data_IF_162821170450
#
_entry.id   IF_162821170450
#
_cell.length_a   1.000
_cell.length_b   1.000
_cell.length_c   1.000
_cell.angle_alpha   90.00
_cell.angle_beta   90.00
_cell.angle_gamma   90.00
#
_symmetry.space_group_name_H-M   'P 1'
#
loop_
_entity.id
_entity.type
_entity.pdbx_description
1 polymer ?
#
# COMPACT_ATOMS: atom_id res chain seq x y z
N UNK A 1 10.87 33.82 16.19
CA UNK A 1 9.56 33.38 17.22
C UNK A 1 9.90 32.16 17.98
N UNK A 2 9.51 31.38 19.18
CA UNK A 2 10.51 30.27 19.99
C UNK A 2 10.61 29.59 19.13
N UNK A 3 9.78 28.39 18.44
CA UNK A 3 10.32 27.10 17.86
C UNK A 3 11.81 27.71 16.79
N UNK A 4 11.68 28.80 16.06
CA UNK A 4 12.20 29.35 15.07
C UNK A 4 13.75 29.19 15.77
N UNK A 5 13.78 30.21 17.08
CA UNK A 5 15.06 30.19 17.47
C UNK A 5 15.13 28.72 18.43
N UNK A 6 14.39 27.88 18.58
CA UNK A 6 15.10 26.46 19.05
C UNK A 6 16.07 25.55 18.15
N UNK A 7 15.18 25.62 16.79
CA UNK A 7 15.69 24.73 15.78
C UNK A 7 16.68 25.99 14.98
N UNK A 8 17.08 27.10 14.85
CA UNK A 8 18.56 27.79 14.96
C UNK A 8 19.47 27.34 16.27
N UNK A 9 19.51 27.33 17.44
CA UNK A 9 19.81 27.11 18.13
C UNK A 9 20.91 25.59 17.76
N UNK A 10 19.86 24.78 17.51
CA UNK A 10 20.05 23.61 17.13
C UNK A 10 20.99 23.05 15.96
N UNK A 11 20.84 23.87 14.65
CA UNK A 11 21.44 24.18 14.11
C UNK A 11 23.07 24.26 13.92
N UNK A 12 23.39 25.35 14.94
CA UNK A 12 24.35 26.17 15.22
C UNK A 12 25.34 25.28 15.78
N UNK A 13 24.70 24.31 16.88
CA UNK A 13 25.22 23.73 17.31
C UNK A 13 25.81 22.05 16.88
N UNK A 14 24.90 21.77 16.00
CA UNK A 14 24.81 20.71 14.99
C UNK A 14 26.21 21.21 14.49
N UNK A 15 26.33 22.50 13.49
CA UNK A 15 27.43 22.78 12.51
C UNK A 15 28.71 23.34 13.26
N UNK A 16 28.34 24.07 14.18
CA UNK A 16 30.05 24.85 15.00
C UNK A 16 30.53 23.46 16.21
N UNK A 17 29.38 22.82 16.70
CA UNK A 17 30.04 22.29 17.64
C UNK A 17 29.78 22.50 18.95
N UNK A 18 30.43 22.92 20.00
CA UNK A 18 30.73 23.96 21.18
C UNK A 18 30.71 25.16 21.15
N UNK A 19 29.74 25.90 21.87
CA UNK A 19 29.61 26.98 21.51
C UNK A 19 29.63 27.77 23.23
N UNK A 20 30.13 28.65 23.85
CA UNK A 20 29.64 29.74 24.95
C UNK A 20 27.78 29.50 24.90
N UNK A 21 27.56 30.03 26.27
CA UNK A 21 25.48 30.33 26.40
C UNK A 21 25.85 32.03 25.71
N UNK A 22 27.24 32.96 25.92
CA UNK A 22 27.56 33.78 25.46
C UNK A 22 27.45 34.12 23.92
N UNK A 23 28.17 33.60 23.37
CA UNK A 23 28.34 33.65 22.39
C UNK A 23 26.84 32.84 21.52
N UNK A 24 26.25 32.09 21.90
CA UNK A 24 25.01 31.60 21.52
C UNK A 24 23.66 32.62 21.26
N UNK A 25 24.01 33.18 22.77
CA UNK A 25 22.89 34.65 22.95
C UNK A 25 23.16 35.98 21.69
N UNK A 26 24.65 36.17 21.44
CA UNK A 26 25.04 36.93 20.84
C UNK A 26 24.98 36.50 18.98
N UNK A 27 25.07 35.61 18.62
CA UNK A 27 24.32 35.17 17.34
C UNK A 27 23.32 34.51 17.30
N UNK A 28 22.17 34.25 18.16
CA UNK A 28 20.19 34.62 18.47
C UNK A 28 19.75 35.78 18.30
N UNK A 29 21.11 36.63 18.80
CA UNK A 29 20.54 37.83 19.83
C UNK A 29 19.20 38.08 20.30
N UNK A 30 19.67 37.12 21.51
CA UNK A 30 18.86 36.92 22.87
C UNK A 30 19.85 37.26 24.06
N UNK A 31 19.32 37.02 25.31
CA UNK A 31 20.29 36.93 26.79
C UNK A 31 20.65 35.46 26.66
N UNK A 32 21.99 35.86 27.45
CA UNK A 32 22.02 34.00 27.98
C UNK A 32 20.81 32.92 29.17
N UNK A 33 20.26 34.21 29.71
CA UNK A 33 19.10 33.42 30.12
C UNK A 33 18.34 32.53 29.38
N UNK A 34 17.32 33.41 28.24
CA UNK A 34 17.08 32.56 27.26
C UNK A 34 17.71 31.44 26.44
N UNK A 35 18.95 31.71 26.36
CA UNK A 35 19.86 30.52 26.27
C UNK A 35 19.60 29.09 26.74
N UNK A 36 20.15 29.23 28.46
CA UNK A 36 19.65 28.13 29.11
C UNK A 36 18.01 27.76 29.43
N UNK A 37 17.25 28.52 29.17
CA UNK A 37 15.62 28.13 29.45
C UNK A 37 15.25 27.50 27.87
N UNK A 38 16.17 27.84 26.57
CA UNK A 38 15.90 27.16 25.56
C UNK A 38 16.52 25.45 25.43
N UNK A 39 17.96 25.55 25.82
CA UNK A 39 18.71 24.32 26.42
C UNK A 39 17.96 23.53 26.90
N UNK A 40 16.97 24.09 28.76
CA UNK A 40 16.30 23.16 29.01
C UNK A 40 15.13 22.68 28.38
N UNK A 41 14.59 23.52 27.58
CA UNK A 41 13.33 22.65 26.18
C UNK A 41 13.80 22.01 25.57
N UNK A 42 15.13 22.26 24.99
CA UNK A 42 15.62 21.19 24.22
C UNK A 42 15.74 19.56 24.92
N UNK A 43 16.30 19.64 25.78
CA UNK A 43 16.33 18.45 26.79
C UNK A 43 15.41 17.69 27.40
N UNK A 44 14.17 18.45 27.22
CA UNK A 44 13.07 18.30 27.40
C UNK A 44 12.16 17.76 26.85
N UNK A 45 12.76 17.87 25.45
CA UNK A 45 11.81 17.32 23.76
C UNK A 45 12.91 16.12 23.52
N UNK A 46 13.52 15.47 24.56
CA UNK A 46 14.42 14.29 24.10
C UNK A 46 15.54 14.93 23.52
N UNK A 47 16.01 15.82 23.06
CA UNK A 47 17.60 16.61 22.26
C UNK A 47 18.72 16.50 23.56
N UNK A 48 19.75 15.58 23.22
CA UNK A 48 20.78 15.82 24.40
C UNK A 48 21.41 16.80 24.09
N UNK A 49 21.32 18.18 24.95
CA UNK A 49 22.37 18.97 24.46
C UNK A 49 22.73 19.55 26.65
N UNK A 50 23.89 19.63 26.30
CA UNK A 50 24.78 19.76 27.50
C UNK A 50 25.36 21.19 27.85
N UNK A 51 25.15 21.41 29.04
CA UNK A 51 25.84 22.82 29.11
C UNK A 51 26.97 22.09 30.10
N UNK A 52 28.13 22.85 30.16
CA UNK A 52 29.41 22.22 31.30
C UNK A 52 30.00 24.07 31.27
N UNK A 53 29.73 24.18 32.55
CA UNK A 53 30.41 25.52 33.58
C UNK A 53 32.66 25.20 33.28
N UNK A 54 32.82 26.16 33.24
CA UNK A 54 34.24 26.61 33.73
C UNK A 54 35.43 26.41 32.48
N UNK A 55 36.63 26.90 32.76
CA UNK A 55 37.62 27.53 31.43
C UNK A 55 37.93 26.34 30.22
N UNK A 56 36.78 26.31 29.08
CA UNK A 56 36.99 25.43 27.99
C UNK A 56 35.25 24.61 28.35
N UNK A 57 34.63 25.02 29.23
CA UNK A 57 32.76 24.59 28.78
C UNK A 57 32.19 25.38 27.96
N UNK A 58 30.82 24.76 27.73
CA UNK A 58 30.15 24.96 26.59
C UNK A 58 28.65 24.79 26.73
N UNK A 59 28.05 25.08 25.76
CA UNK A 59 26.74 24.01 25.32
C UNK A 59 27.37 23.43 24.08
N UNK A 60 26.89 21.83 24.00
CA UNK A 60 27.40 21.31 22.87
C UNK A 60 25.86 20.36 22.99
N UNK A 61 26.09 19.45 21.91
CA UNK A 61 25.07 18.57 21.43
C UNK A 61 26.41 16.90 21.95
N UNK A 62 25.41 16.13 22.32
CA UNK A 62 26.25 14.55 22.43
C UNK A 62 26.56 14.66 21.04
N UNK A 63 28.27 14.02 21.00
CA UNK A 63 28.83 13.34 19.88
C UNK A 63 28.25 12.52 18.71
N UNK A 64 27.29 11.51 19.31
CA UNK A 64 26.58 10.46 18.91
C UNK A 64 25.54 11.81 18.13
N UNK A 65 24.64 12.36 18.94
CA UNK A 65 23.53 13.06 18.43
C UNK A 65 24.05 14.00 17.25
N UNK A 66 25.28 14.62 17.24
CA UNK A 66 26.11 15.75 16.02
C UNK A 66 25.86 14.83 14.62
N UNK A 67 26.06 13.89 15.35
CA UNK A 67 26.99 12.89 13.92
C UNK A 67 25.33 12.41 12.68
N UNK A 68 24.52 12.28 14.12
CA UNK A 68 23.04 12.19 13.19
C UNK A 68 22.03 13.68 12.76
N UNK A 69 22.27 13.54 11.51
CA UNK A 69 21.85 14.98 10.90
C UNK A 69 19.94 14.39 10.43
N UNK A 70 19.71 13.02 10.76
CA UNK A 70 18.33 12.19 10.71
C UNK A 70 17.44 12.56 11.88
N UNK A 71 18.04 12.68 12.88
CA UNK A 71 17.38 12.14 14.23
C UNK A 71 16.83 10.24 15.10
N UNK A 72 17.05 9.82 14.08
CA UNK A 72 16.62 8.57 13.59
C UNK A 72 17.41 7.55 14.67
N UNK A 73 16.61 6.77 15.27
CA UNK A 73 17.13 5.91 16.03
C UNK A 73 17.53 4.57 15.80
N UNK A 74 18.67 3.45 15.74
CA UNK A 74 18.80 2.39 15.08
C UNK A 74 17.67 1.91 15.07
N UNK A 75 16.65 1.33 15.30
CA UNK A 75 15.61 0.70 15.24
C UNK A 75 14.75 1.37 14.19
N UNK A 76 14.35 2.56 13.92
CA UNK A 76 13.81 3.37 12.86
C UNK A 76 14.86 3.29 11.81
N UNK A 77 15.82 3.41 12.00
CA UNK A 77 16.96 3.01 10.72
C UNK A 77 16.60 1.84 10.20
N UNK A 78 16.58 0.67 11.05
CA UNK A 78 16.72 -0.56 10.39
C UNK A 78 15.27 -0.45 10.05
N UNK A 79 13.96 -0.06 10.45
CA UNK A 79 12.80 -0.09 10.04
C UNK A 79 12.82 0.31 8.84
N UNK A 80 13.74 1.75 8.43
CA UNK A 80 13.15 2.28 7.23
C UNK A 80 14.07 1.75 5.55
N UNK A 81 15.23 0.91 6.20
CA UNK A 81 16.20 0.21 5.63
C UNK A 81 15.79 -1.29 4.99
N UNK A 82 14.90 -2.06 6.07
CA UNK A 82 14.07 -2.47 5.29
C UNK A 82 12.98 -3.03 4.53
N UNK A 83 12.64 -1.79 4.23
CA UNK A 83 11.13 -1.32 3.12
C UNK A 83 12.42 -1.55 1.57
N UNK A 84 12.02 -2.32 0.98
CA UNK A 84 12.16 -2.55 -0.47
C UNK A 84 10.99 -1.61 -1.18
N UNK A 85 11.58 -1.03 -2.56
CA UNK A 85 10.35 -0.64 -2.71
C UNK A 85 9.40 -0.95 -3.39
N UNK A 86 8.00 -0.62 -2.65
CA UNK A 86 7.19 -1.33 -3.21
C UNK A 86 6.86 -1.35 -5.07
N UNK A 87 6.04 -2.13 -5.25
CA UNK A 87 5.93 -2.14 -7.13
C UNK A 87 4.36 -0.78 -7.32
N UNK A 88 3.98 -0.70 -6.48
CA UNK A 88 3.05 0.54 -7.24
C UNK A 88 3.97 1.90 -7.11
N UNK A 89 4.96 1.81 -6.36
CA UNK A 89 5.32 2.81 -6.36
C UNK A 89 6.11 3.26 -7.45
N UNK A 90 7.09 2.14 -7.77
CA UNK A 90 7.62 1.98 -9.25
C UNK A 90 6.84 1.99 -10.59
N UNK A 91 5.66 1.82 -10.24
CA UNK A 91 4.80 1.91 -11.30
C UNK A 91 3.71 3.37 -11.04
N UNK A 92 3.76 4.19 -10.44
CA UNK A 92 4.03 5.57 -10.08
C UNK A 92 5.42 6.57 -10.84
N UNK A 93 6.17 5.86 -11.19
CA UNK A 93 7.68 6.25 -11.87
C UNK A 93 8.21 7.15 -10.62
N UNK A 94 7.83 6.74 -9.11
CA UNK A 94 8.83 7.27 -8.05
C UNK A 94 10.06 6.72 -7.75
N UNK A 95 10.41 5.33 -8.36
CA UNK A 95 11.35 4.16 -7.66
C UNK A 95 12.83 4.91 -7.72
N UNK A 96 13.56 5.78 -8.52
CA UNK A 96 14.48 6.45 -8.90
C UNK A 96 14.91 7.47 -7.80
N UNK A 97 13.66 7.99 -7.47
CA UNK A 97 13.20 9.08 -6.93
C UNK A 97 13.60 8.73 -5.26
N UNK A 98 13.03 7.23 -5.05
CA UNK A 98 13.15 6.96 -3.90
C UNK A 98 14.43 6.56 -3.13
N UNK A 99 15.11 6.01 -4.03
CA UNK A 99 16.17 4.86 -4.28
C UNK A 99 17.28 6.55 -3.55
N UNK A 100 16.89 7.21 -4.38
CA UNK A 100 18.06 8.50 -4.14
C UNK A 100 18.08 8.97 -2.96
N UNK A 101 17.22 9.53 -2.41
CA UNK A 101 16.39 9.75 -1.47
C UNK A 101 17.04 8.56 -0.01
N UNK A 102 16.34 6.96 -0.18
CA UNK A 102 17.56 6.18 0.38
C UNK A 102 19.05 6.55 0.37
N UNK A 103 20.04 6.51 -0.46
CA UNK A 103 21.09 6.92 -0.93
C UNK A 103 21.25 8.01 -0.10
N UNK A 104 21.15 9.43 0.04
CA UNK A 104 21.03 10.31 0.29
C UNK A 104 20.65 10.42 2.31
N UNK A 105 20.02 9.37 2.98
CA UNK A 105 19.87 9.07 4.29
C UNK A 105 21.02 8.23 4.43
N UNK A 106 21.47 7.56 3.47
CA UNK A 106 22.20 6.39 3.95
C UNK A 106 23.71 7.39 4.21
N UNK A 107 24.26 8.17 3.09
CA UNK A 107 25.06 8.58 3.01
C UNK A 107 25.26 9.81 4.26
N UNK A 108 24.42 9.75 4.89
CA UNK A 108 23.91 10.91 6.26
C UNK A 108 24.37 10.15 7.69
N UNK A 109 24.02 8.55 7.53
CA UNK A 109 24.11 8.13 8.53
C UNK A 109 25.38 8.14 9.20
N UNK A 110 25.99 7.47 10.25
CA UNK A 110 27.32 7.57 11.06
C UNK A 110 27.86 5.95 10.48
N UNK A 111 29.33 5.55 10.63
CA UNK A 111 29.54 4.61 10.05
C UNK A 111 29.41 3.59 10.86
N UNK A 112 29.38 3.54 11.98
CA UNK A 112 28.91 2.28 12.83
C UNK A 112 27.02 2.02 12.36
N UNK A 113 26.29 2.61 11.75
CA UNK A 113 24.71 2.70 11.48
C UNK A 113 24.82 2.02 10.11
N UNK A 114 25.79 2.27 9.34
CA UNK A 114 25.28 1.89 7.93
C UNK A 114 26.15 0.56 7.67
N UNK A 115 27.05 -0.10 8.86
CA UNK A 115 27.33 -1.45 9.12
C UNK A 115 26.20 -1.89 9.37
N UNK A 116 25.62 -1.64 10.23
CA UNK A 116 23.85 -1.94 10.44
C UNK A 116 23.26 -2.18 9.86
N UNK A 117 23.18 -1.13 8.92
CA UNK A 117 21.85 -1.36 7.84
C UNK A 117 22.37 -2.06 6.55
N UNK A 118 23.74 -2.27 6.20
CA UNK A 118 24.53 -3.43 5.24
C UNK A 118 23.97 -4.76 5.97
N UNK A 119 24.04 -5.24 7.46
CA UNK A 119 23.79 -6.53 7.71
C UNK A 119 22.36 -6.74 7.82
N UNK A 120 21.88 -5.73 7.65
CA UNK A 120 20.01 -6.03 8.15
C UNK A 120 19.91 -6.13 6.34
N UNK A 121 19.97 -5.87 5.80
CA UNK A 121 19.64 -5.71 4.08
C UNK A 121 20.14 -7.09 3.70
N UNK A 122 21.12 -7.67 4.19
CA UNK A 122 21.68 -8.97 4.03
C UNK A 122 20.82 -9.74 4.35
N UNK A 123 20.12 -9.93 5.33
CA UNK A 123 19.50 -10.50 6.09
C UNK A 123 18.30 -10.80 6.25
N UNK A 124 17.68 -9.52 6.02
CA UNK A 124 16.30 -9.88 5.59
C UNK A 124 15.56 -8.93 4.18
N UNK A 125 14.71 -9.83 3.90
CA UNK A 125 14.05 -9.47 2.02
C UNK A 125 12.91 -9.44 2.70
N UNK A 126 12.28 -8.14 2.30
CA UNK A 126 10.47 -8.18 2.46
C UNK A 126 10.32 -8.39 0.78
N UNK A 127 10.14 -9.41 0.20
CA UNK A 127 9.52 -9.15 -1.17
C UNK A 127 7.92 -9.46 -1.20
N UNK A 128 6.94 -8.48 -1.66
CA UNK A 128 6.17 -8.40 -1.77
C UNK A 128 5.28 -8.91 -3.11
N UNK A 129 6.37 -9.25 -3.97
CA UNK A 129 5.99 -9.59 -5.33
C UNK A 129 5.08 -10.83 -5.16
N UNK A 130 4.32 -11.13 -6.01
CA UNK A 130 3.44 -12.61 -5.95
C UNK A 130 4.54 -13.12 -7.35
N UNK A 131 4.42 -14.99 -6.97
CA UNK A 131 4.85 -16.01 -7.43
C UNK A 131 4.39 -15.72 -9.31
N UNK A 132 4.82 -16.04 -9.79
CA UNK A 132 4.62 -16.37 -11.41
C UNK A 132 2.98 -15.34 -11.85
N UNK A 133 3.26 -14.22 -11.35
CA UNK A 133 2.45 -12.84 -11.84
C UNK A 133 3.79 -11.98 -12.13
N UNK A 134 3.37 -11.63 -13.73
CA UNK A 134 3.53 -10.47 -14.32
C UNK A 134 3.60 -9.01 -13.85
N UNK A 135 4.16 -8.12 -13.56
CA UNK A 135 3.05 -6.88 -13.41
C UNK A 135 2.31 -6.38 -14.05
N UNK A 136 1.40 -6.16 -13.45
CA UNK A 136 -0.47 -5.76 -14.07
C UNK A 136 0.42 -4.65 -15.02
N UNK A 137 0.34 -5.21 -16.14
CA UNK A 137 0.42 -3.94 -16.86
C UNK A 137 -1.14 -2.39 -16.82
N UNK A 138 -0.63 -1.69 -16.57
CA UNK A 138 -1.81 -0.79 -15.63
C UNK A 138 -1.58 1.15 -16.88
N UNK A 139 -1.43 0.64 -18.30
CA UNK A 139 -1.47 1.97 -19.30
C UNK A 139 -1.87 3.06 -18.75
N UNK A 140 -2.74 3.28 -18.43
CA UNK A 140 -3.66 4.50 -18.04
C UNK A 140 -3.52 4.80 -16.47
N UNK A 141 -2.29 4.71 -16.02
CA UNK A 141 -2.27 4.84 -14.53
C UNK A 141 -1.40 6.59 -14.40
N UNK A 142 -0.19 6.46 -15.03
CA UNK A 142 0.02 8.09 -15.29
C UNK A 142 -0.52 8.92 -15.68
N UNK A 143 -1.64 8.76 -16.91
CA UNK A 143 -2.50 10.06 -17.44
C UNK A 143 -3.49 9.65 -16.09
N UNK A 144 -3.53 8.79 -15.40
CA UNK A 144 -5.01 8.70 -14.09
C UNK A 144 -4.33 9.92 -12.91
N UNK A 145 -2.72 9.68 -12.87
CA UNK A 145 -1.92 10.57 -12.00
C UNK A 145 -2.00 11.47 -12.12
N UNK A 146 -1.64 12.10 -13.46
CA UNK A 146 -1.54 13.37 -13.92
C UNK A 146 -2.75 14.09 -13.27
N UNK A 147 -4.10 13.79 -13.65
CA UNK A 147 -5.62 14.31 -14.05
C UNK A 147 -5.56 14.44 -12.63
N UNK A 148 -5.29 13.72 -11.25
CA UNK A 148 -5.54 13.55 -10.15
C UNK A 148 -4.58 15.12 -9.53
N UNK A 149 -3.16 14.95 -9.87
CA UNK A 149 -2.55 16.32 -9.17
C UNK A 149 -3.11 17.57 -10.09
N UNK A 150 -3.58 17.44 -10.81
CA UNK A 150 -4.02 19.13 -11.78
C UNK A 150 -5.46 18.92 -11.64
N UNK A 151 -6.49 17.93 -10.62
CA UNK A 151 -7.72 18.63 -10.56
C UNK A 151 -8.21 18.53 -11.74
N UNK A 152 -7.56 17.76 -12.71
CA UNK A 152 -8.54 17.59 -13.87
C UNK A 152 -9.66 16.45 -14.24
N UNK A 153 -10.82 16.78 -15.21
CA UNK A 153 -11.48 15.72 -15.28
C UNK A 153 -11.11 14.77 -16.03
N UNK A 154 -11.55 13.49 -16.05
CA UNK A 154 -11.19 12.49 -17.40
C UNK A 154 -11.98 11.97 -18.11
N UNK A 155 -11.94 11.33 -19.49
CA UNK A 155 -12.80 10.38 -19.61
C UNK A 155 -12.16 9.35 -20.09
N UNK A 156 -13.03 8.09 -18.80
CA UNK A 156 -12.64 6.84 -19.13
C UNK A 156 -13.50 5.89 -19.60
N UNK A 157 -12.54 5.18 -20.35
CA UNK A 157 -13.28 3.85 -21.13
C UNK A 157 -13.04 2.36 -20.07
N UNK A 158 -14.37 1.85 -19.69
CA UNK A 158 -14.25 0.65 -18.80
C UNK A 158 -14.49 -0.24 -19.72
N UNK A 159 -13.90 -1.10 -19.09
CA UNK A 159 -14.27 -2.75 -20.11
C UNK A 159 -14.72 -3.66 -19.05
N UNK A 160 -15.82 -3.83 -19.16
CA UNK A 160 -16.76 -5.57 -18.10
C UNK A 160 -16.10 -6.57 -19.02
N UNK A 161 -15.31 -7.36 -18.16
CA UNK A 161 -14.00 -8.45 -18.69
C UNK A 161 -15.57 -9.83 -18.90
N UNK A 162 -16.62 -9.95 -18.51
CA UNK A 162 -17.56 -10.83 -19.00
C UNK A 162 -18.68 -10.47 -19.81
N UNK A 163 -18.87 -9.33 -20.23
CA UNK A 163 -19.61 -8.77 -21.39
C UNK A 163 -19.11 -8.28 -23.03
N UNK A 164 -17.90 -8.16 -22.51
CA UNK A 164 -16.92 -7.64 -23.94
C UNK A 164 -17.30 -5.83 -24.35
N UNK A 165 -18.04 -5.52 -23.13
CA UNK A 165 -18.65 -4.42 -23.12
C UNK A 165 -17.83 -3.30 -22.70
N UNK A 166 -17.99 -2.12 -23.66
CA UNK A 166 -17.16 -1.26 -23.07
C UNK A 166 -17.58 0.33 -22.86
N UNK A 167 -17.71 0.92 -21.96
CA UNK A 167 -18.61 1.82 -21.48
C UNK A 167 -17.51 3.45 -21.55
N UNK A 168 -18.25 4.41 -22.45
CA UNK A 168 -17.17 5.49 -21.74
C UNK A 168 -18.25 6.38 -20.82
N UNK A 169 -17.24 7.08 -19.46
CA UNK A 169 -17.58 7.87 -18.84
C UNK A 169 -16.63 9.01 -18.46
N UNK A 170 -17.57 10.29 -18.28
CA UNK A 170 -16.34 11.03 -17.60
C UNK A 170 -16.44 10.72 -15.63
N UNK A 171 -15.35 11.63 -15.34
CA UNK A 171 -14.83 10.59 -13.98
C UNK A 171 -14.16 12.23 -13.03
N UNK A 172 -14.31 12.54 -12.19
CA UNK A 172 -13.39 13.52 -11.51
C UNK A 172 -12.94 12.52 -10.19
N UNK A 173 -11.55 12.59 -10.70
CA UNK A 173 -10.50 11.58 -9.89
C UNK A 173 -10.17 12.26 -8.87
N UNK A 174 -11.13 11.45 -7.46
CA UNK A 174 -10.63 11.75 -5.95
C UNK A 174 -9.74 11.42 -5.56
N UNK A 175 -8.99 10.17 -5.95
CA UNK A 175 -7.91 9.00 -5.37
C UNK A 175 -7.24 7.91 -6.25
N UNK A 176 -6.37 7.55 -5.92
CA UNK A 176 -5.35 6.34 -6.14
C UNK A 176 -5.27 5.40 -4.96
N UNK A 177 -5.72 4.18 -5.11
CA UNK A 177 -5.18 3.78 -3.84
C UNK A 177 -4.93 2.20 -4.55
N UNK A 178 -3.54 1.98 -3.85
CA UNK A 178 -2.93 0.28 -4.41
C UNK A 178 -3.26 -0.32 -3.19
N UNK A 179 -4.23 -1.30 -3.24
CA UNK A 179 -4.74 -2.63 -2.27
C UNK A 179 -3.93 -4.02 -2.91
N UNK A 180 -3.10 -4.42 -2.14
CA UNK A 180 -2.23 -5.57 -2.98
C UNK A 180 -1.70 -5.86 -4.03
N UNK A 181 -1.17 -4.78 -4.58
CA UNK A 181 -0.72 -4.66 -5.60
C UNK A 181 -1.73 -4.46 -7.31
N UNK A 182 -3.03 -3.97 -6.51
CA UNK A 182 -4.46 -4.05 -7.50
C UNK A 182 -4.32 -2.08 -7.63
N UNK A 183 -4.53 -1.47 -8.47
CA UNK A 183 -4.63 -0.07 -8.30
C UNK A 183 -6.00 0.13 -8.28
N UNK A 184 -6.68 0.94 -7.62
CA UNK A 184 -8.40 1.42 -7.80
C UNK A 184 -8.02 3.08 -7.92
N UNK A 185 -8.75 3.25 -8.40
CA UNK A 185 -9.09 4.84 -8.83
C UNK A 185 -10.45 5.02 -8.27
N UNK A 186 -10.29 5.72 -7.59
CA UNK A 186 -11.66 6.61 -6.72
C UNK A 186 -12.20 8.06 -7.38
N UNK A 187 -13.23 8.07 -7.82
CA UNK A 187 -13.95 9.09 -8.95
C UNK A 187 -15.24 9.23 -8.21
N UNK A 188 -15.34 10.22 -8.79
CA UNK A 188 -16.69 11.32 -8.21
C UNK A 188 -17.49 11.22 -9.41
N UNK A 189 -19.08 10.75 -9.96
CA UNK A 189 -19.63 11.20 -10.70
C UNK A 189 -21.25 11.03 -10.52
N UNK A 190 -22.10 12.22 -10.72
CA UNK A 190 -22.97 13.02 -10.63
C UNK A 190 -23.25 13.44 -9.04
N UNK A 191 -21.61 13.74 -8.57
CA UNK A 191 -21.48 13.69 -6.74
C UNK A 191 -21.47 12.77 -5.78
N UNK A 192 -21.11 11.43 -6.77
CA UNK A 192 -21.13 9.83 -5.86
C UNK A 192 -19.89 9.26 -5.88
N UNK A 193 -19.19 9.12 -5.27
CA UNK A 193 -18.19 8.74 -5.50
C UNK A 193 -18.11 7.24 -5.65
N UNK A 194 -16.92 6.77 -6.48
CA UNK A 194 -17.05 5.15 -7.98
C UNK A 194 -16.03 4.42 -6.92
N UNK A 195 -15.61 3.72 -7.19
CA UNK A 195 -14.65 2.97 -7.50
C UNK A 195 -14.70 1.53 -8.56
N UNK A 196 -13.67 2.28 -9.11
CA UNK A 196 -12.73 1.03 -10.34
C UNK A 196 -11.65 0.47 -10.49
N UNK A 197 -11.05 -0.71 -10.62
CA UNK A 197 -9.78 -1.09 -11.32
C UNK A 197 -9.02 -0.18 -11.78
N UNK A 198 -7.70 0.45 -12.12
CA UNK A 198 -7.24 0.61 -13.08
C UNK A 198 -7.07 -0.36 -14.11
N UNK A 199 -6.83 -1.53 -14.15
CA UNK A 199 -6.85 -2.55 -15.31
C UNK A 199 -7.73 -2.60 -15.76
N UNK A 200 -8.74 -2.27 -15.57
CA UNK A 200 -10.07 -2.43 -15.96
C UNK A 200 -10.16 -0.63 -17.13
N UNK A 201 -9.84 -0.36 -16.85
CA UNK A 201 -9.63 1.09 -17.68
C UNK A 201 -8.71 1.36 -18.85
N UNK A 202 -9.22 0.69 -20.04
CA UNK A 202 -8.95 0.94 -21.50
C UNK A 202 -8.32 1.92 -22.07
N UNK A 203 -9.25 2.97 -21.64
CA UNK A 203 -8.60 3.61 -22.09
C UNK A 203 -8.71 5.16 -21.17
N UNK A 204 -7.89 6.37 -21.05
CA UNK A 204 -8.30 7.53 -20.34
C UNK A 204 -7.42 8.51 -20.92
N UNK A 205 -8.32 10.18 -20.87
CA UNK A 205 -8.26 10.91 -21.39
C UNK A 205 -8.63 11.95 -20.37
N UNK A 206 -7.27 12.86 -20.62
CA UNK A 206 -7.38 14.29 -19.31
C UNK A 206 -8.32 15.28 -20.43
N UNK A 207 -9.02 15.57 -19.71
CA UNK A 207 -10.36 16.72 -20.35
C UNK A 207 -9.90 18.41 -19.63
N UNK A 208 -9.86 18.96 -20.75
CA UNK A 208 -9.96 20.94 -19.86
C UNK A 208 -10.27 21.06 -19.39
N UNK A 209 -11.71 20.37 -18.95
CA UNK A 209 -12.18 20.86 -17.97
C UNK A 209 -11.54 20.31 -16.05
N UNK A 210 -11.37 21.15 -15.63
CA UNK A 210 -11.22 20.90 -13.65
C UNK A 210 -12.38 20.61 -13.36
N UNK A 211 -12.54 20.13 -11.80
CA UNK A 211 -13.37 19.85 -11.18
C UNK A 211 -12.78 20.44 -9.71
N UNK A 212 -14.01 20.43 -8.76
CA UNK A 212 -13.30 20.80 -7.20
C UNK A 212 -13.75 19.72 -6.74
N UNK A 213 -12.47 18.79 -5.74
CA UNK A 213 -12.67 17.88 -5.48
C UNK A 213 -13.70 18.08 -3.76
N UNK A 214 -14.31 17.63 -3.08
CA UNK A 214 -15.21 18.02 -2.24
C UNK A 214 -13.90 18.34 -1.18
N UNK A 215 -14.29 19.17 -0.41
CA UNK A 215 -13.16 19.79 0.42
C UNK A 215 -13.34 18.28 1.90
N UNK A 216 -14.28 17.93 2.14
CA UNK A 216 -14.78 17.16 3.42
C UNK A 216 -13.73 15.39 2.71
N UNK A 217 -13.89 15.48 1.44
CA UNK A 217 -13.73 13.87 1.29
C UNK A 217 -12.40 13.30 1.62
N UNK A 218 -12.40 12.48 2.65
CA UNK A 218 -11.32 11.59 3.59
C UNK A 218 -10.95 10.47 2.37
N UNK A 219 -10.02 10.29 1.34
CA UNK A 219 -9.80 9.09 0.68
C UNK A 219 -9.36 7.68 1.99
N UNK A 220 -8.83 8.26 2.85
CA UNK A 220 -8.07 6.74 3.77
C UNK A 220 -9.80 6.54 4.32
N UNK A 221 -10.64 7.38 4.86
CA UNK A 221 -11.86 7.08 5.56
C UNK A 221 -13.02 6.13 4.51
N UNK A 222 -12.84 6.72 3.45
CA UNK A 222 -13.80 6.44 2.78
C UNK A 222 -13.71 4.59 1.53
N UNK A 223 -12.34 4.91 1.59
CA UNK A 223 -11.71 3.49 1.40
C UNK A 223 -11.84 2.70 2.26
N UNK A 224 -11.67 2.74 3.77
CA UNK A 224 -11.89 2.13 4.74
C UNK A 224 -13.05 1.45 4.84
N UNK A 225 -14.42 2.56 4.96
CA UNK A 225 -15.22 2.31 5.01
C UNK A 225 -15.88 1.31 3.46
N UNK A 226 -15.45 1.89 1.95
CA UNK A 226 -15.82 1.15 1.04
C UNK A 226 -15.54 -0.68 1.39
N UNK A 227 -14.28 -0.82 1.93
CA UNK A 227 -13.63 -1.98 1.67
C UNK A 227 -14.77 -2.94 2.94
N UNK A 228 -15.05 -2.14 3.85
CA UNK A 228 -16.00 -3.26 5.00
C UNK A 228 -17.47 -3.38 4.28
N UNK A 229 -17.87 -2.29 3.20
CA UNK A 229 -19.17 -2.51 2.42
C UNK A 229 -19.13 -3.67 1.42
N UNK A 230 -17.72 -3.63 1.00
CA UNK A 230 -17.50 -4.81 0.06
C UNK A 230 -17.26 -6.20 0.60
N UNK A 231 -16.49 -5.95 2.05
CA UNK A 231 -16.29 -7.28 2.53
C UNK A 231 -17.44 -8.17 3.54
N UNK A 232 -18.42 -6.90 3.64
CA UNK A 232 -19.89 -7.45 4.50
C UNK A 232 -20.83 -7.46 3.63
N UNK A 233 -20.62 -7.51 1.97
CA UNK A 233 -21.71 -7.99 1.23
C UNK A 233 -21.99 -9.51 1.04
N UNK A 234 -23.18 -10.13 1.26
CA UNK A 234 -23.26 -11.73 1.50
C UNK A 234 -22.27 -12.01 0.31
N UNK A 235 -22.00 -13.23 0.91
CA UNK A 235 -20.99 -13.82 -0.64
C UNK A 235 -22.02 -14.61 -1.31
N UNK A 236 -21.44 -14.80 -2.28
CA UNK A 236 -22.54 -16.05 -3.21
C UNK A 236 -22.25 -17.17 -3.17
N UNK A 237 -22.83 -18.10 -2.64
CA UNK A 237 -22.69 -19.11 -1.90
C UNK A 237 -23.10 -20.23 -2.83
N UNK A 238 -21.84 -21.71 -3.16
CA UNK A 238 -22.13 -22.55 -4.02
C UNK A 238 -21.89 -23.66 -3.09
N UNK A 239 -23.26 -24.37 -2.87
CA UNK A 239 -23.11 -25.87 -2.51
C UNK A 239 -22.18 -26.45 -3.31
N UNK A 240 -20.90 -26.99 -2.97
CA UNK A 240 -20.12 -28.12 -3.86
C UNK A 240 -19.91 -29.88 -2.79
N UNK A 241 -20.22 -30.46 -3.95
CA UNK A 241 -19.17 -32.38 -3.33
C UNK A 241 -17.99 -32.13 -3.72
N UNK A 242 -17.21 -31.83 -2.90
CA UNK A 242 -15.55 -32.17 -3.36
C UNK A 242 -14.83 -33.47 -2.87
N UNK A 243 -14.48 -33.69 -4.19
CA UNK A 243 -13.44 -35.23 -4.03
C UNK A 243 -12.30 -34.81 -2.97
N UNK A 244 -11.96 -36.22 -2.03
CA UNK A 244 -11.00 -36.03 -1.49
C UNK A 244 -9.48 -35.54 -1.71
N UNK A 245 -9.26 -35.77 -3.20
CA UNK A 245 -7.97 -35.55 -3.63
C UNK A 245 -7.98 -34.31 -3.75
N UNK A 246 -8.97 -33.54 -3.74
CA UNK A 246 -9.22 -31.78 -4.12
C UNK A 246 -9.10 -30.89 -3.11
N UNK A 247 -9.63 -31.68 -1.46
CA UNK A 247 -9.78 -31.43 -0.27
C UNK A 247 -8.27 -30.20 -0.04
N UNK A 248 -6.74 -30.68 -0.16
CA UNK A 248 -5.90 -29.51 0.71
C UNK A 248 -5.55 -28.75 -0.70
N UNK A 249 -5.99 -29.23 -1.89
CA UNK A 249 -6.17 -27.91 -2.88
C UNK A 249 -6.93 -26.91 -2.87
N UNK A 250 -8.06 -27.33 -2.26
CA UNK A 250 -9.29 -26.64 -1.75
C UNK A 250 -9.33 -24.98 -1.70
N UNK A 251 -8.62 -24.79 -0.67
CA UNK A 251 -7.91 -23.51 0.52
C UNK A 251 -6.97 -22.63 -0.81
N UNK A 252 -6.46 -23.25 -1.32
CA UNK A 252 -5.30 -22.29 -2.73
C UNK A 252 -6.25 -21.97 -3.39
N UNK A 253 -8.06 -22.92 -4.10
CA UNK A 253 -8.31 -22.02 -5.31
C UNK A 253 -9.78 -21.52 -5.34
N UNK A 254 -9.93 -21.49 -3.92
CA UNK A 254 -10.95 -20.71 -3.59
C UNK A 254 -10.94 -19.53 -2.66
N UNK A 255 -10.37 -19.39 -2.28
CA UNK A 255 -10.02 -17.85 -1.66
C UNK A 255 -9.84 -17.79 -0.05
N UNK A 256 -9.20 -16.50 0.26
CA UNK A 256 -9.60 -16.54 1.90
C UNK A 256 -10.89 -16.83 2.50
N UNK A 257 -11.80 -16.40 1.55
CA UNK A 257 -13.31 -16.67 2.07
C UNK A 257 -14.09 -17.91 2.84
N UNK A 258 -13.10 -18.40 1.53
CA UNK A 258 -13.57 -19.85 2.01
C UNK A 258 -13.12 -20.31 3.38
N UNK A 259 -11.91 -20.57 3.27
CA UNK A 259 -11.09 -21.21 4.00
C UNK A 259 -10.99 -20.98 5.56
N UNK A 260 -12.00 -20.34 6.06
CA UNK A 260 -12.71 -20.07 7.33
C UNK A 260 -13.54 -20.98 6.96
N UNK A 261 -14.37 -21.75 6.20
CA UNK A 261 -15.36 -22.73 6.54
C UNK A 261 -15.10 -23.72 6.34
N UNK A 262 -13.96 -24.55 5.34
CA UNK A 262 -12.87 -25.59 5.60
C UNK A 262 -12.63 -26.76 6.53
N UNK A 263 -12.49 -25.66 7.63
CA UNK A 263 -11.85 -25.95 9.14
C UNK A 263 -13.44 -26.71 10.16
N UNK A 264 -14.61 -26.34 9.06
CA UNK A 264 -15.86 -26.86 9.69
C UNK A 264 -16.26 -28.46 9.06
N UNK A 265 -15.34 -29.40 9.47
CA UNK A 265 -15.56 -30.95 9.09
C UNK A 265 -17.26 -31.55 8.70
N UNK A 266 -17.72 -31.48 7.54
CA UNK A 266 -18.49 -32.18 7.39
C UNK A 266 -18.09 -33.44 6.97
N UNK A 267 -18.69 -34.77 7.66
CA UNK A 267 -18.73 -36.04 7.48
C UNK A 267 -18.80 -36.38 5.83
N UNK A 268 -17.33 -37.33 5.55
CA UNK A 268 -17.56 -37.79 4.01
C UNK A 268 -18.38 -38.65 3.81
N UNK A 269 -19.20 -38.66 3.02
CA UNK A 269 -19.75 -39.91 2.02
C UNK A 269 -19.58 -40.83 2.15
N UNK A 270 -20.01 -42.12 1.62
CA UNK A 270 -19.26 -43.58 1.40
C UNK A 270 -18.34 -43.35 0.46
N UNK A 271 -17.68 -42.35 -0.50
CA UNK A 271 -17.45 -42.38 -1.32
C UNK A 271 -16.01 -41.50 -1.09
N UNK A 272 -16.01 -41.18 0.13
CA UNK A 272 -15.05 -39.73 0.60
C UNK A 272 -15.00 -38.68 0.21
N UNK A 273 -16.62 -38.10 -0.96
CA UNK A 273 -16.40 -36.70 -1.15
C UNK A 273 -17.38 -36.16 0.80
N UNK A 274 -16.91 -34.70 0.39
CA UNK A 274 -16.99 -34.00 1.39
C UNK A 274 -18.36 -32.96 0.64
N UNK A 275 -19.14 -32.42 0.91
CA UNK A 275 -19.91 -31.70 1.05
C UNK A 275 -19.97 -30.47 1.51
N UNK A 276 -19.67 -29.46 0.88
CA UNK A 276 -19.65 -27.97 1.64
C UNK A 276 -20.54 -26.63 0.86
N UNK A 277 -20.52 -25.53 1.76
CA UNK A 277 -21.37 -24.54 1.48
C UNK A 277 -20.25 -23.43 1.52
N UNK A 278 -19.30 -22.92 -0.05
CA UNK A 278 -18.39 -22.69 -0.44
C UNK A 278 -18.79 -21.13 -0.26
N UNK A 279 -18.33 -19.58 0.07
CA UNK A 279 -18.30 -18.47 -0.69
C UNK A 279 -17.97 -18.12 -1.33
N UNK A 280 -18.36 -17.36 -2.00
CA UNK A 280 -17.19 -16.37 -3.32
C UNK A 280 -18.00 -15.27 -3.45
N UNK A 281 -16.73 -14.33 -4.07
CA UNK A 281 -17.35 -12.71 -4.23
C UNK A 281 -18.06 -12.86 -5.07
N UNK A 282 -18.30 -13.93 -6.34
CA UNK A 282 -18.95 -13.58 -7.24
C UNK A 282 -19.57 -14.72 -8.04
N UNK A 283 -20.54 -15.01 -8.71
CA UNK A 283 -21.49 -16.11 -9.63
C UNK A 283 -19.88 -16.05 -10.22
N UNK A 284 -19.19 -15.21 -10.99
CA UNK A 284 -18.14 -15.21 -11.86
C UNK A 284 -17.19 -15.75 -11.20
N UNK A 285 -16.84 -15.05 -9.92
CA UNK A 285 -15.69 -15.80 -8.99
C UNK A 285 -15.65 -17.52 -9.03
N UNK A 286 -16.67 -17.55 -8.36
CA UNK A 286 -17.44 -18.82 -7.87
C UNK A 286 -16.93 -19.96 -9.59
N UNK A 287 -17.67 -19.69 -10.75
CA UNK A 287 -17.22 -20.27 -11.69
C UNK A 287 -16.53 -20.95 -12.05
N UNK A 288 -15.07 -19.40 -12.12
CA UNK A 288 -13.58 -19.21 -13.11
C UNK A 288 -12.78 -20.46 -11.79
N UNK A 289 -13.02 -20.10 -10.35
CA UNK A 289 -11.88 -21.25 -9.47
C UNK A 289 -12.71 -22.78 -9.41
N UNK A 290 -14.04 -23.21 -9.54
CA UNK A 290 -14.30 -24.06 -9.58
C UNK A 290 -14.02 -24.75 -11.20
N UNK A 291 -14.21 -24.58 -12.27
CA UNK A 291 -13.72 -25.05 -13.14
C UNK A 291 -12.02 -25.13 -13.07
N UNK A 292 -11.52 -24.75 -12.23
CA UNK A 292 -9.69 -25.46 -12.33
C UNK A 292 -9.67 -26.40 -11.66
N UNK A 293 -10.92 -26.64 -10.77
CA UNK A 293 -10.74 -27.86 -10.13
C UNK A 293 -11.14 -29.26 -10.65
N UNK A 294 -12.14 -28.78 -12.45
CA UNK A 294 -12.38 -29.85 -12.84
C UNK A 294 -13.28 -30.97 -12.31
N UNK A 295 -13.06 -32.38 -12.38
CA UNK A 295 -14.09 -33.39 -12.03
C UNK A 295 -14.26 -33.40 -10.55
N UNK A 296 -12.94 -33.02 -9.81
CA UNK A 296 -12.88 -32.84 -8.98
C UNK A 296 -14.11 -32.35 -7.61
N UNK A 297 -14.28 -31.34 -8.36
CA UNK A 297 -16.12 -30.56 -7.86
C UNK A 297 -16.76 -30.69 -8.49
N UNK A 298 -18.18 -31.38 -8.00
CA UNK A 298 -19.34 -31.16 -8.52
C UNK A 298 -20.02 -30.42 -7.84
N UNK A 299 -20.58 -29.40 -8.29
CA UNK A 299 -21.64 -28.15 -7.82
C UNK A 299 -23.40 -28.78 -7.84
N UNK A 300 -23.69 -28.48 -6.62
CA UNK A 300 -25.19 -29.02 -6.35
C UNK A 300 -26.21 -28.04 -6.75
N UNK A 301 -25.62 -26.85 -6.14
CA UNK A 301 -26.38 -25.52 -5.88
C UNK A 301 -25.59 -24.33 -6.04
N UNK A 302 -26.06 -23.21 -6.59
CA UNK A 302 -27.73 -23.12 -7.72
C UNK A 302 -27.22 -24.07 -8.62
N UNK A 303 -28.34 -24.18 -9.31
CA UNK A 303 -28.39 -24.90 -10.87
C UNK A 303 -27.59 -23.92 -11.67
N UNK A 304 -28.14 -22.54 -11.72
CA UNK A 304 -27.05 -21.81 -13.02
C UNK A 304 -25.81 -21.89 -12.56
N UNK A 305 -25.20 -21.88 -11.63
CA UNK A 305 -23.49 -22.62 -11.41
C UNK A 305 -23.48 -23.15 -12.40
N UNK A 306 -23.93 -24.30 -12.07
CA UNK A 306 -23.96 -25.55 -12.38
C UNK A 306 -24.08 -25.98 -14.08
N UNK A 307 -25.11 -25.36 -14.23
CA UNK A 307 -25.75 -25.17 -15.94
C UNK A 307 -24.50 -24.19 -16.43
N UNK A 308 -23.82 -23.18 -16.30
CA UNK A 308 -22.64 -22.34 -16.74
C UNK A 308 -21.85 -22.86 -16.72
N UNK A 309 -21.09 -23.79 -15.82
CA UNK A 309 -20.08 -24.84 -15.60
C UNK A 309 -19.84 -25.72 -17.23
N UNK A 310 -20.91 -26.11 -17.17
CA UNK A 310 -21.01 -27.36 -18.18
C UNK A 310 -20.86 -26.86 -19.41
N UNK A 311 -21.59 -25.67 -19.87
CA UNK A 311 -21.64 -24.26 -21.40
C UNK A 311 -20.05 -24.55 -21.51
N UNK A 312 -19.30 -23.65 -20.49
CA UNK A 312 -18.39 -23.20 -20.31
C UNK A 312 -17.15 -24.56 -20.31
N UNK A 313 -17.42 -25.35 -20.50
CA UNK A 313 -16.41 -26.99 -20.16
C UNK A 313 -16.79 -27.45 -21.74
N UNK A 314 -17.97 -27.14 -22.22
CA UNK A 314 -18.47 -27.33 -23.49
C UNK A 314 -18.09 -26.86 -24.37
N UNK A 315 -18.01 -25.66 -24.32
CA UNK A 315 -16.91 -24.44 -25.36
C UNK A 315 -15.38 -24.40 -25.12
N UNK A 316 -14.84 -24.72 -24.02
CA UNK A 316 -13.28 -25.68 -24.41
C UNK A 316 -13.16 -27.09 -24.65
N UNK A 317 -13.77 -27.84 -24.61
CA UNK A 317 -13.80 -28.72 -25.67
C UNK A 317 -13.98 -28.47 -26.98
N UNK A 318 -15.18 -28.12 -27.30
CA UNK A 318 -15.37 -27.84 -28.95
C UNK A 318 -14.01 -27.07 -29.12
N UNK A 319 -13.25 -26.37 -28.82
CA UNK A 319 -12.28 -25.38 -29.31
C UNK A 319 -10.98 -26.09 -29.34
N UNK A 320 -11.16 -27.18 -28.66
CA UNK A 320 -9.81 -28.38 -28.36
C UNK A 320 -9.72 -29.07 -29.81
N UNK A 321 -10.94 -29.53 -30.00
CA UNK A 321 -11.52 -30.57 -30.59
C UNK A 321 -11.22 -29.84 -32.33
N UNK A 322 -11.80 -28.77 -32.12
CA UNK A 322 -11.65 -27.85 -33.85
C UNK A 322 -10.27 -27.62 -34.02
N UNK A 323 -9.29 -27.82 -33.52
CA UNK A 323 -8.07 -28.15 -33.96
C UNK A 323 -7.47 -29.39 -34.83
#
# INVERSE_FOLDING_TARGET
>A
MRADRLLSLLMILQTRGQMSAQELAEELEVSERTIYRDITALSASGIPVYASRGPGGGVRLIEEYRTTLTGLTPDETRALFMMNIPAPLAQLGMDEDFKAALLKLSASLPDTRRADESHTRQRILLDSSWWFQSEQDVPCLQTIQQALFQDRRLRIKVRWEFFNTEFEQDAEPYGLVAKANIWYLVYGRGGTPHVTRVSQIAEAEILPEGFTRPAQFELEAFWRAWCRDYESQPPFTARVRVAPEALPLLAEHVGDRARGQLTRSRLPDAGGWVTLDLPFESFVAARSRLLGLGRAVEVLEPSTLRTSLVDFAEQIAAFYKSK
#
